data_IF_533659886896
#
_entry.id   IF_533659886896
#
_cell.length_a   1.000
_cell.length_b   1.000
_cell.length_c   1.000
_cell.angle_alpha   90.00
_cell.angle_beta   90.00
_cell.angle_gamma   90.00
#
_symmetry.space_group_name_H-M   'P 1'
#
loop_
_entity.id
_entity.type
_entity.pdbx_description
1 polymer ?
#
# COMPACT_ATOMS: atom_id res chain seq x y z
N UNK A 1 8.80 -91.62 10.28
CA UNK A 1 7.03 -91.96 10.45
C UNK A 1 7.21 -90.88 9.55
N UNK A 2 6.80 -91.16 8.04
CA UNK A 2 6.38 -90.17 7.15
C UNK A 2 4.63 -89.91 7.13
N UNK A 3 4.50 -89.11 6.22
CA UNK A 3 3.20 -88.99 5.71
C UNK A 3 2.49 -87.42 5.32
N UNK A 4 2.94 -86.94 4.31
CA UNK A 4 1.81 -85.69 3.41
C UNK A 4 1.03 -86.01 2.97
N UNK A 5 0.02 -84.63 3.46
CA UNK A 5 -0.76 -84.86 2.50
C UNK A 5 -1.31 -82.81 2.12
N UNK A 6 -1.12 -81.90 1.38
CA UNK A 6 -1.68 -82.21 -0.25
C UNK A 6 -3.22 -81.43 -0.22
N UNK A 7 -3.37 -80.15 -0.30
CA UNK A 7 -4.24 -79.53 -0.92
C UNK A 7 -5.16 -78.54 -0.31
N UNK A 8 -5.85 -77.32 0.05
CA UNK A 8 -6.20 -76.79 -1.18
C UNK A 8 -6.66 -75.22 -1.32
N UNK A 9 -6.30 -74.31 -2.18
CA UNK A 9 -6.84 -73.22 -2.15
C UNK A 9 -7.81 -73.04 -3.20
N UNK A 10 -9.04 -72.50 -2.27
CA UNK A 10 -9.10 -70.68 -3.61
C UNK A 10 -9.07 -69.46 -2.93
N UNK A 11 -9.16 -68.68 -3.67
CA UNK A 11 -9.76 -67.70 -4.21
C UNK A 11 -10.88 -66.86 -2.84
N UNK A 12 -10.38 -65.49 -2.54
CA UNK A 12 -11.05 -64.51 -2.25
C UNK A 12 -10.07 -63.02 -2.31
N UNK A 13 -10.65 -62.35 -3.73
CA UNK A 13 -11.37 -60.94 -3.82
C UNK A 13 -9.85 -60.03 -3.63
N UNK A 14 -9.36 -59.65 -4.72
CA UNK A 14 -8.76 -58.37 -5.23
C UNK A 14 -9.87 -57.03 -4.15
N UNK A 15 -9.38 -56.04 -3.43
CA UNK A 15 -9.55 -55.07 -3.21
C UNK A 15 -8.27 -54.33 -3.25
N UNK A 16 -7.95 -53.07 -3.76
CA UNK A 16 -8.65 -52.17 -4.06
C UNK A 16 -8.23 -51.18 -3.51
N UNK A 17 -7.21 -50.36 -4.39
CA UNK A 17 -6.33 -49.13 -4.31
C UNK A 17 -7.20 -48.12 -3.69
N UNK A 18 -6.47 -47.89 -2.26
CA UNK A 18 -6.79 -45.86 -2.55
C UNK A 18 -5.36 -45.81 -1.30
N UNK A 19 -4.26 -45.62 -2.51
CA UNK A 19 -3.31 -44.68 -1.52
C UNK A 19 -3.79 -43.00 -1.73
N UNK A 20 -3.85 -42.37 -0.92
CA UNK A 20 -3.78 -41.12 -0.36
C UNK A 20 -2.76 -40.71 -0.96
N UNK A 21 -2.25 -40.38 -1.90
CA UNK A 21 -0.94 -39.62 -2.04
C UNK A 21 -1.43 -37.90 -1.77
N UNK A 22 -1.26 -37.72 -0.46
CA UNK A 22 -1.22 -36.06 -0.01
C UNK A 22 -0.39 -35.34 -0.82
N UNK A 23 -0.77 -34.48 -2.58
CA UNK A 23 0.50 -34.09 -3.03
C UNK A 23 0.33 -32.68 -2.13
N UNK A 24 1.72 -32.11 -1.51
CA UNK A 24 1.42 -30.85 -0.98
C UNK A 24 2.18 -29.87 -2.02
N UNK A 25 1.27 -29.97 -3.19
CA UNK A 25 1.68 -28.67 -4.01
C UNK A 25 1.54 -27.09 -2.91
N UNK A 26 2.87 -26.98 -2.96
CA UNK A 26 3.17 -25.97 -2.01
C UNK A 26 3.89 -24.80 -3.37
N UNK A 27 2.48 -24.28 -4.00
CA UNK A 27 2.53 -23.00 -4.67
C UNK A 27 2.31 -21.96 -3.73
N UNK A 28 2.94 -21.43 -3.11
CA UNK A 28 3.58 -20.27 -3.18
C UNK A 28 3.73 -19.39 -3.88
N UNK A 29 2.27 -19.05 -4.46
CA UNK A 29 2.62 -17.68 -5.06
C UNK A 29 2.53 -16.84 -4.17
N UNK A 30 3.47 -16.22 -4.08
CA UNK A 30 4.00 -14.90 -3.78
C UNK A 30 3.01 -13.34 -5.07
N UNK A 31 2.09 -13.67 -4.15
CA UNK A 31 0.94 -12.51 -4.31
C UNK A 31 1.66 -11.32 -4.70
N UNK A 32 1.85 -11.02 -6.33
CA UNK A 32 2.52 -9.69 -6.69
C UNK A 32 1.70 -8.35 -5.81
N UNK A 33 2.02 -8.07 -4.85
CA UNK A 33 1.74 -6.44 -4.21
C UNK A 33 0.66 -5.35 -4.95
N UNK A 34 -0.34 -5.86 -3.72
CA UNK A 34 -1.51 -5.10 -3.41
C UNK A 34 -2.00 -5.56 -2.23
N UNK A 35 -1.84 -4.75 -0.84
CA UNK A 35 -2.29 -5.12 0.11
C UNK A 35 -4.07 -4.59 0.06
N UNK A 36 -4.88 -5.06 0.50
CA UNK A 36 -6.07 -4.86 1.15
C UNK A 36 -6.49 -3.69 1.64
N UNK A 37 -6.96 -2.88 1.50
CA UNK A 37 -7.13 -0.74 1.78
C UNK A 37 -6.71 -1.16 3.40
N UNK A 38 -7.69 -1.83 3.84
CA UNK A 38 -7.98 -1.91 5.59
C UNK A 38 -6.16 -2.31 6.17
N UNK A 39 -5.54 -3.02 5.65
CA UNK A 39 -4.41 -3.40 6.13
C UNK A 39 -3.20 -2.94 6.10
N UNK A 40 -3.51 -2.30 4.71
CA UNK A 40 -1.99 -0.75 4.26
C UNK A 40 -2.58 0.44 5.71
N UNK A 41 -3.54 0.82 6.06
CA UNK A 41 -4.03 1.71 6.53
C UNK A 41 -3.56 1.45 7.81
N UNK A 42 -3.33 0.21 9.08
CA UNK A 42 -3.26 -0.24 9.59
C UNK A 42 -1.60 -0.52 9.98
N UNK A 43 -1.05 -0.45 8.70
CA UNK A 43 0.25 -0.80 8.20
C UNK A 43 1.21 0.25 8.68
N UNK A 44 0.12 1.29 8.00
CA UNK A 44 0.74 2.78 7.97
C UNK A 44 0.42 3.39 9.57
N UNK A 45 -0.11 3.24 10.58
CA UNK A 45 -0.73 3.68 11.59
C UNK A 45 0.66 2.93 12.00
N UNK A 46 0.93 1.49 12.10
CA UNK A 46 2.13 0.97 13.30
C UNK A 46 3.30 1.53 12.51
N UNK A 47 3.73 1.81 11.08
CA UNK A 47 4.85 2.43 11.01
C UNK A 47 4.95 3.94 11.52
N UNK A 48 3.97 4.90 11.29
CA UNK A 48 4.19 6.09 11.19
C UNK A 48 3.72 6.65 13.06
N UNK A 49 2.95 5.82 13.87
CA UNK A 49 2.81 5.73 15.48
C UNK A 49 1.47 6.55 15.08
N UNK A 50 0.82 7.04 14.03
CA UNK A 50 -1.16 7.64 14.53
C UNK A 50 -1.19 7.49 12.82
N UNK A 51 -2.80 7.92 12.67
CA UNK A 51 -3.13 8.38 11.98
C UNK A 51 -3.43 9.61 11.64
N UNK A 52 -3.14 10.25 10.25
CA UNK A 52 -3.30 11.78 10.54
C UNK A 52 -3.75 11.70 8.70
N UNK A 53 -4.58 12.97 8.67
CA UNK A 53 -4.27 13.45 6.82
C UNK A 53 -3.20 13.09 6.28
N UNK A 54 -2.01 14.07 6.70
CA UNK A 54 -0.31 13.91 6.26
C UNK A 54 0.02 12.32 5.50
N UNK A 55 -0.53 11.22 6.79
CA UNK A 55 0.07 9.96 6.36
C UNK A 55 -0.47 9.26 5.49
N UNK A 56 -1.94 9.39 5.30
CA UNK A 56 -2.88 9.01 4.48
C UNK A 56 -2.56 9.31 2.85
N UNK A 57 -2.31 11.01 3.19
CA UNK A 57 -1.62 11.89 1.50
C UNK A 57 -0.63 10.98 1.48
N UNK A 58 0.52 10.59 1.53
CA UNK A 58 1.67 10.08 1.40
C UNK A 58 1.33 8.47 0.71
N UNK A 59 -0.12 7.64 1.23
CA UNK A 59 -0.37 6.35 1.09
C UNK A 59 -1.09 6.98 -0.77
N UNK A 60 -2.12 7.55 -1.09
CA UNK A 60 -2.71 7.84 -1.53
C UNK A 60 -1.93 8.31 -2.52
N UNK A 61 -0.92 9.42 -2.85
CA UNK A 61 0.50 9.71 -3.63
C UNK A 61 1.30 8.35 -4.28
N UNK A 62 1.30 7.92 -3.29
CA UNK A 62 2.39 6.64 -3.54
C UNK A 62 1.32 5.41 -4.47
N UNK A 63 0.19 5.21 -3.89
CA UNK A 63 -0.61 4.17 -5.12
C UNK A 63 -0.63 4.86 -6.09
N UNK A 64 -1.28 5.82 -6.39
CA UNK A 64 -1.87 6.35 -7.25
C UNK A 64 -0.24 6.50 -8.19
N UNK A 65 0.90 6.94 -8.14
CA UNK A 65 1.98 7.74 -8.66
C UNK A 65 2.54 5.93 -9.27
N UNK A 66 2.14 4.89 -8.37
CA UNK A 66 3.35 3.83 -8.84
C UNK A 66 2.21 2.65 -10.02
N UNK A 67 0.76 2.98 -9.70
CA UNK A 67 -0.47 2.36 -10.23
C UNK A 67 0.09 3.19 -12.02
N UNK A 68 -0.27 4.48 -11.91
CA UNK A 68 -0.16 5.24 -13.11
C UNK A 68 1.40 4.82 -14.25
N UNK A 69 2.17 4.49 -13.04
CA UNK A 69 4.05 4.58 -13.62
C UNK A 69 4.19 3.26 -14.52
N UNK A 70 3.31 2.26 -13.56
CA UNK A 70 3.35 0.73 -14.04
C UNK A 70 2.06 0.32 -15.13
N UNK A 71 1.27 1.47 -15.36
CA UNK A 71 0.20 1.67 -16.46
C UNK A 71 0.91 2.10 -17.79
N UNK A 72 1.66 3.12 -17.49
CA UNK A 72 2.89 3.66 -18.32
C UNK A 72 3.77 2.66 -18.98
N UNK A 73 4.17 1.67 -18.22
CA UNK A 73 5.32 0.56 -18.87
C UNK A 73 6.41 0.96 -18.20
N UNK A 74 6.18 1.51 -16.62
CA UNK A 74 7.36 1.58 -16.13
C UNK A 74 8.36 0.36 -16.01
N UNK A 75 9.64 0.37 -16.06
CA UNK A 75 10.32 -0.94 -15.86
C UNK A 75 11.42 -1.29 -14.79
N UNK A 76 11.90 -1.94 -14.07
CA UNK A 76 12.61 -2.03 -12.95
C UNK A 76 12.74 -1.31 -11.97
N UNK A 77 13.55 -1.35 -10.70
CA UNK A 77 13.28 -0.64 -9.72
C UNK A 77 12.73 0.75 -9.92
N UNK A 78 11.69 1.15 -8.95
CA UNK A 78 11.03 2.68 -8.49
C UNK A 78 12.08 3.41 -8.14
N UNK A 79 11.91 5.16 -7.93
CA UNK A 79 12.61 5.68 -7.43
C UNK A 79 11.86 6.98 -7.25
N UNK A 80 11.17 7.49 -5.95
CA UNK A 80 10.67 8.46 -5.46
C UNK A 80 11.52 9.90 -5.01
N UNK A 81 10.92 10.96 -5.53
CA UNK A 81 11.37 12.35 -4.50
C UNK A 81 9.98 12.50 -4.69
N UNK A 82 9.97 13.50 -3.06
CA UNK A 82 9.43 14.26 -2.57
C UNK A 82 9.59 15.21 -1.97
N UNK A 83 9.01 16.18 -2.17
CA UNK A 83 9.00 17.76 -2.18
C UNK A 83 8.67 18.37 -0.95
N UNK A 84 8.37 17.55 0.25
CA UNK A 84 8.00 18.05 1.33
C UNK A 84 8.58 16.88 2.66
N UNK A 85 9.16 17.81 3.42
CA UNK A 85 9.51 17.12 4.84
C UNK A 85 8.78 17.10 5.76
N UNK A 86 7.40 16.07 5.39
CA UNK A 86 6.36 15.90 6.56
C UNK A 86 5.73 14.53 6.53
N UNK A 87 4.82 14.23 7.70
CA UNK A 87 4.27 12.87 7.14
C UNK A 87 3.84 12.04 5.96
N UNK A 88 3.49 12.67 4.82
CA UNK A 88 2.92 12.07 3.67
C UNK A 88 4.33 10.90 3.38
N UNK A 89 5.50 11.41 3.70
CA UNK A 89 7.29 10.64 3.84
C UNK A 89 6.73 9.19 3.73
N UNK A 90 6.35 9.05 4.84
CA UNK A 90 6.00 7.47 5.76
C UNK A 90 4.81 6.99 5.16
N UNK A 91 3.76 7.11 4.69
CA UNK A 91 2.66 6.97 3.59
C UNK A 91 3.00 6.56 2.29
N UNK A 92 4.14 7.11 1.67
CA UNK A 92 4.77 6.95 0.53
C UNK A 92 5.65 5.75 0.62
N UNK A 93 6.76 5.49 1.47
CA UNK A 93 7.52 4.27 1.93
C UNK A 93 6.74 3.08 1.86
N UNK A 94 5.60 3.50 2.80
CA UNK A 94 4.56 2.35 2.74
C UNK A 94 4.12 1.73 1.84
N UNK A 95 3.25 2.75 0.70
CA UNK A 95 2.69 2.80 -0.50
C UNK A 95 3.32 2.01 -1.68
N UNK A 96 4.56 3.26 -2.10
CA UNK A 96 5.57 2.99 -3.19
C UNK A 96 6.20 1.95 -3.07
N UNK A 97 6.83 1.49 -1.81
CA UNK A 97 7.86 0.46 -1.44
C UNK A 97 9.40 1.47 -1.67
N UNK A 98 9.46 3.23 -1.95
CA UNK A 98 10.38 3.49 -2.27
C UNK A 98 10.90 4.20 -0.32
N UNK A 99 11.99 3.51 -0.21
CA UNK A 99 12.26 4.16 1.36
C UNK A 99 13.92 5.01 1.00
N UNK A 100 14.09 5.26 2.48
CA UNK A 100 15.57 5.81 2.73
C UNK A 100 16.25 5.03 2.81
N UNK A 101 15.66 3.63 3.56
CA UNK A 101 16.79 2.98 3.81
C UNK A 101 17.31 2.05 2.73
N UNK A 102 16.36 1.85 1.59
CA UNK A 102 16.88 1.64 -0.18
C UNK A 102 17.12 2.15 -0.75
N UNK A 103 17.52 3.26 -0.54
CA UNK A 103 18.10 4.35 -1.11
C UNK A 103 16.92 4.78 -2.56
N UNK A 104 15.71 4.66 -2.35
CA UNK A 104 15.09 5.08 -3.54
C UNK A 104 13.96 6.11 -2.99
N UNK A 105 13.85 6.72 -2.00
CA UNK A 105 13.25 7.37 -1.44
C UNK A 105 14.41 8.65 -1.66
N UNK A 106 14.49 10.16 -1.73
CA UNK A 106 14.72 11.50 -2.04
C UNK A 106 13.49 12.34 -1.05
N UNK A 107 14.37 13.48 -0.15
CA UNK A 107 12.93 14.45 0.04
C UNK A 107 14.09 15.83 -0.11
N UNK A 108 13.25 16.48 -0.49
CA UNK A 108 13.47 18.24 -1.08
C UNK A 108 12.78 18.47 -0.35
N UNK A 109 13.08 19.55 1.14
CA UNK A 109 11.96 20.63 1.24
C UNK A 109 11.12 21.51 1.03
N UNK A 110 10.52 21.56 0.22
CA UNK A 110 10.16 22.77 -0.94
C UNK A 110 8.74 23.08 -0.14
N UNK A 111 8.05 22.32 0.75
CA UNK A 111 6.51 23.25 1.01
C UNK A 111 5.67 22.88 0.16
N UNK A 112 5.58 21.49 -0.52
CA UNK A 112 5.16 20.90 -1.85
C UNK A 112 4.22 19.58 -1.49
N UNK A 113 3.42 19.13 -1.69
CA UNK A 113 2.90 17.99 -1.77
C UNK A 113 2.87 17.39 -2.95
N UNK A 114 3.91 17.66 -3.92
CA UNK A 114 4.23 16.83 -4.81
C UNK A 114 5.09 15.22 -5.00
N UNK A 115 4.53 13.99 -5.65
CA UNK A 115 5.44 12.92 -5.54
C UNK A 115 6.16 12.93 -6.97
N UNK A 116 7.23 12.39 -7.45
CA UNK A 116 7.80 12.19 -8.77
C UNK A 116 8.47 10.61 -8.47
N UNK A 117 7.62 9.77 -9.32
CA UNK A 117 8.01 8.73 -9.34
C UNK A 117 8.51 7.97 -10.69
N UNK A 118 10.17 7.58 -10.70
CA UNK A 118 10.62 7.35 -11.41
C UNK A 118 10.86 5.88 -12.02
N UNK A 119 10.74 5.06 -13.13
CA UNK A 119 11.14 3.18 -13.57
C UNK A 119 12.71 3.88 -14.07
N UNK A 120 13.39 3.45 -13.00
CA UNK A 120 15.01 3.40 -13.23
C UNK A 120 15.26 2.60 -15.10
N UNK A 121 14.87 1.37 -15.28
CA UNK A 121 14.81 0.52 -16.06
C UNK A 121 14.51 1.51 -17.41
N UNK A 122 13.61 2.11 -17.70
CA UNK A 122 13.18 2.47 -18.80
C UNK A 122 13.33 4.24 -19.10
N UNK A 123 13.57 4.66 -17.53
CA UNK A 123 13.39 6.67 -17.33
C UNK A 123 12.25 6.95 -17.60
N UNK A 124 10.98 6.48 -17.31
CA UNK A 124 9.93 6.79 -17.65
C UNK A 124 9.26 7.43 -16.05
N UNK A 125 8.43 8.60 -15.90
CA UNK A 125 8.15 9.23 -15.17
C UNK A 125 6.98 10.17 -14.45
N UNK A 126 6.29 9.52 -13.50
CA UNK A 126 4.82 10.25 -13.31
C UNK A 126 4.65 11.12 -12.14
N UNK A 127 4.14 12.57 -12.06
CA UNK A 127 4.16 13.37 -10.97
C UNK A 127 2.98 12.98 -10.69
N UNK A 128 2.72 13.19 -9.22
CA UNK A 128 1.59 12.71 -8.55
C UNK A 128 1.50 13.92 -7.54
N UNK A 129 0.33 14.95 -7.27
CA UNK A 129 -0.51 15.46 -6.45
C UNK A 129 -1.36 15.61 -5.52
N UNK A 130 -1.53 16.37 -4.33
CA UNK A 130 -3.00 16.43 -3.93
C UNK A 130 -4.23 17.28 -5.23
N UNK A 131 -5.26 17.05 -4.78
CA UNK A 131 -6.30 18.02 -5.39
C UNK A 131 -6.49 19.09 -4.33
N UNK A 132 -7.01 20.65 -4.75
CA UNK A 132 -7.15 21.24 -4.15
C UNK A 132 -8.36 20.89 -2.45
N UNK A 133 -9.32 20.37 -3.51
CA UNK A 133 -10.65 19.29 -1.75
C UNK A 133 -9.34 18.65 -1.43
N UNK A 134 -8.39 17.44 -1.73
CA UNK A 134 -7.73 16.75 -0.30
C UNK A 134 -6.52 17.34 0.11
N UNK A 135 -6.52 19.04 -0.04
CA UNK A 135 -5.22 19.89 0.31
C UNK A 135 -6.69 20.35 1.51
N UNK A 136 -7.73 20.90 1.32
CA UNK A 136 -8.33 21.56 2.22
C UNK A 136 -8.75 20.88 3.11
N UNK A 137 -9.34 19.45 3.08
CA UNK A 137 -9.86 18.69 3.74
C UNK A 137 -8.50 18.43 4.83
N UNK A 138 -7.55 17.65 4.60
CA UNK A 138 -6.10 17.67 5.15
C UNK A 138 -6.25 18.63 6.19
N UNK A 139 -5.94 20.22 5.59
CA UNK A 139 -5.69 21.05 6.75
C UNK A 139 -6.93 21.77 8.03
N UNK A 140 -8.73 21.69 7.23
CA UNK A 140 -9.74 21.34 8.38
C UNK A 140 -9.19 20.15 9.27
N UNK A 141 -9.08 19.01 8.92
CA UNK A 141 -8.74 17.75 9.91
C UNK A 141 -7.49 18.23 11.23
N UNK A 142 -6.49 19.47 10.29
CA UNK A 142 -5.39 19.87 11.17
C UNK A 142 -6.32 20.28 12.50
N UNK A 143 -6.52 21.39 11.82
CA UNK A 143 -7.53 23.07 12.70
C UNK A 143 -8.18 22.24 13.95
N UNK A 144 -9.17 20.77 13.17
CA UNK A 144 -10.03 20.19 14.04
C UNK A 144 -9.27 19.77 15.36
N UNK A 145 -8.46 19.25 14.87
CA UNK A 145 -7.53 18.05 15.63
C UNK A 145 -6.88 19.34 17.15
N UNK A 146 -6.56 20.68 16.15
CA UNK A 146 -5.85 21.46 17.27
C UNK A 146 -7.17 22.42 18.10
N UNK A 147 -8.03 22.23 17.99
CA UNK A 147 -9.17 22.69 18.40
C UNK A 147 -9.76 21.79 19.60
N UNK A 148 -9.54 20.58 19.31
CA UNK A 148 -9.81 19.17 20.19
C UNK A 148 -8.69 19.31 21.16
N UNK A 149 -7.23 19.43 20.93
CA UNK A 149 -6.67 19.55 21.48
C UNK A 149 -6.95 20.33 23.35
N UNK A 150 -7.18 21.77 23.13
CA UNK A 150 -7.20 22.78 23.86
C UNK A 150 -8.62 22.22 24.93
N UNK A 151 -9.70 21.28 24.40
CA UNK A 151 -10.57 21.34 24.98
C UNK A 151 -10.28 19.81 25.79
N UNK A 152 -11.75 19.72 27.33
CA UNK A 152 -10.87 18.65 28.53
C UNK A 152 -11.07 17.41 27.51
N UNK A 153 -10.74 16.33 27.86
CA UNK A 153 -10.94 14.62 27.22
C UNK A 153 -12.10 14.39 27.16
N UNK A 154 -13.66 14.58 27.91
CA UNK A 154 -14.36 14.16 27.95
C UNK A 154 -15.57 15.46 27.78
N UNK A 155 -15.18 16.58 26.86
CA UNK A 155 -16.27 17.36 26.86
C UNK A 155 -16.24 16.99 25.41
N UNK A 156 -17.97 17.04 25.57
CA UNK A 156 -18.76 17.14 23.82
C UNK A 156 -18.49 17.38 22.83
N UNK A 157 -17.89 18.67 23.17
CA UNK A 157 -17.30 19.73 21.91
C UNK A 157 -15.96 19.11 21.32
N UNK A 158 -15.57 18.66 21.88
CA UNK A 158 -14.47 17.72 21.97
C UNK A 158 -14.28 16.48 21.03
N UNK A 159 -15.44 15.59 21.51
CA UNK A 159 -16.18 14.50 20.87
C UNK A 159 -16.18 14.92 19.58
N UNK A 160 -17.02 15.76 19.29
CA UNK A 160 -17.49 16.46 17.69
C UNK A 160 -16.42 16.75 17.00
N UNK A 161 -15.26 17.52 17.20
CA UNK A 161 -14.43 17.84 16.82
C UNK A 161 -13.40 16.58 15.81
N UNK A 162 -13.37 15.72 17.50
CA UNK A 162 -12.70 14.43 16.87
C UNK A 162 -13.37 13.44 15.64
N UNK A 163 -14.66 13.51 16.14
CA UNK A 163 -15.50 12.87 15.26
C UNK A 163 -15.57 13.61 13.45
N UNK A 164 -15.87 14.08 13.59
CA UNK A 164 -15.13 15.51 12.38
C UNK A 164 -14.51 15.29 11.51
N UNK A 165 -13.25 15.20 12.54
CA UNK A 165 -11.56 14.74 11.86
C UNK A 165 -11.94 13.37 11.44
N UNK A 166 -12.13 12.52 11.87
CA UNK A 166 -12.36 10.91 11.33
C UNK A 166 -13.09 10.52 10.07
N UNK A 167 -13.92 11.64 9.81
CA UNK A 167 -15.00 11.63 8.75
C UNK A 167 -14.55 11.97 8.43
N UNK A 168 -12.91 13.07 7.65
CA UNK A 168 -12.38 13.38 6.86
C UNK A 168 -11.27 12.33 6.68
N UNK A 169 -10.77 11.66 7.76
CA UNK A 169 -10.03 10.72 7.46
C UNK A 169 -10.41 9.61 6.59
N UNK A 170 -11.48 8.90 6.70
CA UNK A 170 -12.68 7.94 6.19
C UNK A 170 -13.09 8.34 4.98
N UNK A 171 -13.25 9.55 4.74
CA UNK A 171 -13.12 10.22 3.16
C UNK A 171 -11.97 9.66 2.15
N UNK A 172 -10.57 10.89 3.23
CA UNK A 172 -9.58 10.50 2.29
C UNK A 172 -9.29 8.78 2.48
N UNK A 173 -9.51 7.99 3.04
CA UNK A 173 -9.18 6.52 3.05
C UNK A 173 -9.69 5.99 1.69
N UNK A 174 -10.76 6.49 1.53
CA UNK A 174 -11.94 5.59 0.80
C UNK A 174 -12.49 5.96 -0.50
N UNK A 175 -12.05 8.08 -0.86
CA UNK A 175 -12.69 8.22 -1.98
C UNK A 175 -12.30 7.75 -3.28
N UNK A 176 -12.91 8.01 -4.39
CA UNK A 176 -11.98 8.38 -5.81
C UNK A 176 -10.41 8.48 -5.99
N UNK A 177 -9.61 8.03 -6.75
CA UNK A 177 -8.40 8.51 -6.52
C UNK A 177 -8.20 9.83 -7.56
N UNK A 178 -9.14 10.15 -8.37
CA UNK A 178 -8.91 10.85 -8.99
C UNK A 178 -9.63 12.18 -8.62
N UNK A 179 -10.91 12.07 -7.38
CA UNK A 179 -10.86 13.37 -6.26
C UNK A 179 -10.19 13.99 -5.47
N UNK A 180 -8.98 12.55 -4.82
CA UNK A 180 -7.58 12.92 -4.28
C UNK A 180 -6.60 13.38 -4.58
N UNK A 181 -6.34 12.32 -5.79
CA UNK A 181 -4.77 12.60 -6.48
C UNK A 181 -5.11 12.76 -8.03
N UNK A 182 -4.04 14.25 -8.15
CA UNK A 182 -4.23 14.22 -9.65
C UNK A 182 -2.53 13.44 -9.95
N UNK A 183 -2.90 12.82 -11.28
CA UNK A 183 -1.21 12.28 -11.59
C UNK A 183 -0.71 12.76 -12.85
N UNK A 184 0.12 13.10 -13.69
CA UNK A 184 0.90 13.51 -15.02
C UNK A 184 1.47 13.04 -15.20
N UNK A 185 1.78 12.19 -16.70
CA UNK A 185 2.96 11.21 -17.00
C UNK A 185 3.80 12.64 -17.32
N UNK A 186 5.73 12.34 -17.06
CA UNK A 186 6.38 13.49 -17.45
C UNK A 186 6.93 13.19 -18.85
N UNK A 187 7.34 13.84 -19.61
CA UNK A 187 8.01 13.75 -20.88
C UNK A 187 9.38 13.57 -20.18
N UNK A 188 9.92 12.35 -20.79
CA UNK A 188 11.51 12.03 -20.75
C UNK A 188 12.03 13.44 -21.51
N UNK A 189 12.93 14.19 -20.58
CA UNK A 189 14.10 14.72 -21.40
C UNK A 189 15.28 14.36 -22.12
N UNK A 190 15.29 15.11 -23.46
CA UNK A 190 15.89 14.38 -24.13
C UNK A 190 17.71 15.12 -23.58
N UNK A 191 18.30 13.84 -22.97
CA UNK A 191 19.76 14.24 -22.60
C UNK A 191 20.01 14.34 -24.01
N UNK A 192 20.70 16.05 -24.33
CA UNK A 192 21.53 16.28 -25.00
C UNK A 192 22.77 15.33 -25.25
N UNK A 193 22.97 15.01 -26.56
CA UNK A 193 24.23 14.30 -26.49
C UNK A 193 25.72 15.55 -26.60
#
# INVERSE_FOLDING_TARGET
MTINYCKILPCVAFAGVMSLAVSFNSTLAVASGSMAAPALYSQLEAFHGHVCAGSIFGVRLGLAAKEALKTAGGTGKFMARYYDLSCPIDGIQVAAGTTYGNKALTVQDQDEHRLVLTAVGNKRSVEARLTKKAEEMGLRSRDLGKKAKILPTDAPERLQLEQEAEEIYTWLRSAPVDEVVIVTTLKSKKLGR
#
